data_IF_047532853573
#
_entry.id   IF_047532853573
#
_cell.length_a   1.000
_cell.length_b   1.000
_cell.length_c   1.000
_cell.angle_alpha   90.00
_cell.angle_beta   90.00
_cell.angle_gamma   90.00
#
_symmetry.space_group_name_H-M   'P 1'
#
loop_
_entity.id
_entity.type
_entity.pdbx_description
1 polymer ?
#
# COMPACT_ATOMS: atom_id res chain seq x y z
N UNK A 1 -7.55 -16.24 6.45
CA UNK A 1 -8.13 -14.17 6.09
C UNK A 1 -7.77 -14.01 4.54
N UNK A 2 -7.34 -14.36 3.66
CA UNK A 2 -7.03 -14.36 1.92
C UNK A 2 -8.33 -14.15 1.68
N UNK A 3 -9.03 -15.57 1.75
CA UNK A 3 -10.80 -15.38 1.20
C UNK A 3 -11.38 -14.49 1.98
N UNK A 4 -11.47 -14.09 2.91
CA UNK A 4 -12.46 -12.65 3.46
C UNK A 4 -11.75 -11.26 2.87
N UNK A 5 -10.91 -10.74 2.56
CA UNK A 5 -10.34 -10.11 1.55
C UNK A 5 -10.97 -9.63 0.11
N UNK A 6 -10.37 -11.05 -0.61
CA UNK A 6 -11.22 -10.98 -2.12
C UNK A 6 -12.60 -10.88 -2.16
N UNK A 7 -13.48 -11.94 -0.92
CA UNK A 7 -14.71 -11.19 -0.96
C UNK A 7 -15.15 -10.29 -0.97
N UNK A 8 -14.25 -9.63 0.39
CA UNK A 8 -15.10 -7.99 0.65
C UNK A 8 -14.96 -6.94 -0.99
N UNK A 9 -13.34 -7.52 -1.67
CA UNK A 9 -13.19 -6.45 -2.76
C UNK A 9 -14.08 -6.71 -3.78
N UNK A 10 -14.57 -8.48 -4.03
CA UNK A 10 -16.00 -8.62 -5.00
C UNK A 10 -17.00 -7.80 -4.23
N UNK A 11 -17.87 -7.66 -3.46
CA UNK A 11 -18.70 -6.73 -3.28
C UNK A 11 -18.79 -5.13 -3.14
N UNK A 12 -17.52 -4.87 -3.52
CA UNK A 12 -17.40 -3.59 -3.87
C UNK A 12 -17.88 -2.99 -5.06
N UNK A 13 -18.75 -2.17 -5.80
CA UNK A 13 -19.12 -1.86 -6.95
C UNK A 13 -18.89 -0.16 -7.53
N UNK A 14 -18.54 0.12 -6.27
CA UNK A 14 -18.03 2.03 -6.16
C UNK A 14 -16.62 2.17 -6.98
N UNK A 15 -16.14 2.64 -8.00
CA UNK A 15 -14.82 2.50 -8.43
C UNK A 15 -13.83 3.26 -7.69
N UNK A 16 -13.91 4.56 -7.38
CA UNK A 16 -13.43 5.23 -5.96
C UNK A 16 -12.90 4.00 -4.84
N UNK A 17 -13.99 3.24 -4.57
CA UNK A 17 -13.48 2.62 -3.01
C UNK A 17 -12.73 1.04 -3.80
N UNK A 18 -12.74 1.08 -5.20
CA UNK A 18 -12.13 -0.41 -5.20
C UNK A 18 -10.80 -0.26 -5.31
N UNK A 19 -10.65 1.47 -6.22
CA UNK A 19 -9.11 2.18 -5.83
C UNK A 19 -8.70 2.45 -4.89
N UNK A 20 -9.41 2.98 -3.87
CA UNK A 20 -9.03 3.44 -2.40
C UNK A 20 -8.46 1.71 -1.76
N UNK A 21 -9.25 0.66 -1.79
CA UNK A 21 -9.13 -0.72 -1.25
C UNK A 21 -8.13 -1.13 -2.14
N UNK A 22 -7.15 -0.86 -3.18
CA UNK A 22 -6.46 -1.71 -4.06
C UNK A 22 -5.22 -0.63 -3.24
N UNK A 23 -4.96 0.28 -3.26
CA UNK A 23 -4.20 1.21 -2.75
C UNK A 23 -3.94 0.61 -1.44
N UNK A 24 -4.93 0.46 -0.32
CA UNK A 24 -4.73 0.12 0.89
C UNK A 24 -3.79 -1.67 0.93
N UNK A 25 -4.44 -2.65 0.22
CA UNK A 25 -4.45 -4.10 -0.09
C UNK A 25 -2.88 -4.08 -0.84
N UNK A 26 -2.44 -3.26 -1.51
CA UNK A 26 -1.14 -3.23 -2.09
C UNK A 26 -0.14 -2.54 -1.38
N UNK A 27 0.44 -1.21 -0.92
CA UNK A 27 0.84 -0.74 -0.15
C UNK A 27 0.73 -0.95 1.68
N UNK A 28 -0.53 -1.73 1.80
CA UNK A 28 -0.54 -1.87 3.78
C UNK A 28 -0.50 -0.54 4.47
N UNK A 29 -0.60 0.84 3.54
CA UNK A 29 -0.17 1.31 4.31
C UNK A 29 -1.89 1.74 5.37
N UNK A 30 -1.27 2.86 6.80
CA UNK A 30 -2.63 3.76 6.87
C UNK A 30 -3.65 3.99 6.13
N UNK A 31 -4.67 4.01 6.77
CA UNK A 31 -5.92 4.53 6.38
C UNK A 31 -5.93 6.19 6.44
N UNK A 32 -5.01 7.00 7.08
CA UNK A 32 -4.43 8.17 7.52
C UNK A 32 -3.66 8.53 6.13
N UNK A 33 -2.35 7.58 5.77
CA UNK A 33 -1.64 7.94 4.72
C UNK A 33 -2.66 7.76 3.55
N UNK A 34 -3.57 7.01 3.40
CA UNK A 34 -4.20 7.00 2.00
C UNK A 34 -4.93 8.14 1.89
N UNK A 35 -5.84 8.57 3.32
CA UNK A 35 -6.31 10.29 2.84
C UNK A 35 -5.62 11.33 3.08
N UNK A 36 -4.72 11.23 2.99
CA UNK A 36 -3.75 12.56 2.31
C UNK A 36 -3.02 12.34 0.82
N UNK A 37 -2.66 11.26 0.89
CA UNK A 37 -2.06 10.88 -0.56
C UNK A 37 -3.20 11.19 -1.57
N UNK A 38 -4.43 10.73 -1.39
CA UNK A 38 -5.59 10.49 -2.38
C UNK A 38 -5.71 11.72 -3.02
N UNK A 39 -6.41 12.85 -2.26
CA UNK A 39 -6.75 14.07 -2.60
C UNK A 39 -5.34 14.76 -3.27
N UNK A 40 -3.98 14.62 -2.71
CA UNK A 40 -2.60 15.23 -3.35
C UNK A 40 -2.08 14.29 -4.19
N UNK A 41 -2.77 13.64 -4.62
CA UNK A 41 -2.02 12.67 -5.80
C UNK A 41 -1.52 13.43 -6.87
N UNK A 42 -0.09 12.86 -7.41
CA UNK A 42 0.28 13.74 -8.59
C UNK A 42 1.41 12.34 -9.12
N UNK A 43 1.15 12.48 -10.40
CA UNK A 43 1.64 11.16 -11.45
C UNK A 43 3.04 11.21 -11.07
N UNK A 44 3.08 12.55 -11.59
CA UNK A 44 4.74 12.87 -11.52
C UNK A 44 5.97 12.29 -10.27
N UNK A 45 5.17 12.38 -9.37
CA UNK A 45 5.82 12.06 -8.13
C UNK A 45 5.84 10.00 -7.79
N UNK A 46 5.41 9.71 -9.28
CA UNK A 46 5.34 7.84 -8.77
C UNK A 46 6.94 7.27 -9.20
N UNK A 47 7.52 6.95 -8.50
CA UNK A 47 9.09 6.07 -8.71
C UNK A 47 8.56 4.45 -9.48
N UNK A 48 9.18 4.54 -11.05
CA UNK A 48 8.47 3.12 -11.24
C UNK A 48 9.90 2.44 -11.73
N UNK A 49 9.98 0.94 -11.00
CA UNK A 49 11.26 0.34 -11.01
C UNK A 49 10.23 -1.20 -11.77
N UNK A 50 10.32 -1.43 -12.69
CA UNK A 50 9.92 -2.88 -13.55
C UNK A 50 8.89 -2.82 -12.95
N UNK A 51 8.26 -3.88 -12.90
CA UNK A 51 6.51 -4.04 -12.77
C UNK A 51 5.64 -3.39 -11.19
N UNK A 52 6.86 -3.09 -10.20
CA UNK A 52 6.48 -2.18 -9.18
C UNK A 52 6.58 -0.58 -9.44
N UNK A 53 5.59 0.40 -8.67
CA UNK A 53 5.86 1.46 -8.36
C UNK A 53 5.80 1.66 -6.85
N UNK A 54 6.73 2.83 -6.54
CA UNK A 54 6.18 3.31 -5.24
C UNK A 54 5.85 5.14 -4.74
N UNK A 55 4.93 5.28 -4.54
CA UNK A 55 4.48 7.13 -3.98
C UNK A 55 5.50 7.41 -2.50
N UNK A 56 5.83 8.57 -2.98
CA UNK A 56 6.36 9.17 -1.77
C UNK A 56 5.42 9.60 -0.74
N UNK A 57 5.36 8.96 0.40
CA UNK A 57 4.43 9.79 1.35
C UNK A 57 5.43 10.69 1.96
N UNK A 58 5.52 11.62 1.85
CA UNK A 58 6.51 12.84 3.01
C UNK A 58 5.36 12.91 4.07
N UNK A 59 5.91 12.04 5.26
CA UNK A 59 5.44 12.62 6.42
C UNK A 59 5.71 13.93 7.16
N UNK A 60 5.15 15.12 7.58
CA UNK A 60 4.28 15.01 8.39
C UNK A 60 4.98 14.31 9.57
N UNK A 61 5.73 14.49 9.91
CA UNK A 61 6.68 14.13 11.07
C UNK A 61 8.36 14.99 11.28
N UNK A 62 8.79 15.65 12.36
CA UNK A 62 9.80 16.37 12.16
C UNK A 62 11.38 15.98 12.38
N UNK A 63 10.87 14.65 11.58
CA UNK A 63 12.05 14.11 10.91
C UNK A 63 12.13 13.46 9.81
N UNK A 64 13.32 13.91 8.68
CA UNK A 64 13.62 13.77 7.26
C UNK A 64 13.33 12.20 6.51
N UNK A 65 12.44 11.41 7.03
CA UNK A 65 12.07 10.22 6.65
C UNK A 65 11.29 10.29 5.89
N UNK A 66 11.46 10.05 4.56
CA UNK A 66 10.35 9.71 3.75
C UNK A 66 10.47 8.07 3.73
N UNK A 67 8.47 8.02 3.48
CA UNK A 67 7.99 6.76 3.61
C UNK A 67 7.24 6.40 2.02
N UNK A 68 7.06 5.55 1.57
CA UNK A 68 6.58 4.78 0.75
C UNK A 68 5.37 4.00 0.64
N UNK A 69 4.85 4.75 -0.61
CA UNK A 69 3.02 3.10 -0.68
C UNK A 69 3.75 3.19 -1.60
N UNK A 70 4.04 1.03 -1.83
CA UNK A 70 4.15 0.41 -2.75
C UNK A 70 3.26 -0.47 -3.47
N UNK A 71 3.03 -0.41 -4.52
CA UNK A 71 1.76 -0.76 -5.61
C UNK A 71 2.22 -1.31 -6.73
N UNK A 72 1.50 -2.17 -7.29
CA UNK A 72 1.71 -2.85 -8.79
C UNK A 72 1.82 -1.50 -9.48
N UNK A 73 2.56 -1.47 -10.60
CA UNK A 73 2.89 -0.33 -11.62
C UNK A 73 1.83 -0.24 -12.18
N UNK A 74 1.04 -1.17 -12.96
CA UNK A 74 -0.37 -1.01 -13.69
C UNK A 74 -1.36 -0.35 -12.98
N UNK A 75 -1.38 -0.27 -11.71
CA UNK A 75 -2.70 0.04 -10.46
C UNK A 75 -2.21 1.47 -10.21
N UNK A 76 -1.01 1.75 -9.99
CA UNK A 76 -0.25 2.78 -10.00
C UNK A 76 -0.73 4.11 -11.27
N UNK A 77 -0.74 3.49 -12.64
CA UNK A 77 -1.06 4.09 -13.16
C UNK A 77 -2.91 4.85 -13.59
N UNK A 78 -3.49 3.79 -12.46
CA UNK A 78 -4.94 3.94 -12.92
C UNK A 78 -5.06 4.72 -11.86
N UNK A 79 -4.19 4.82 -10.40
CA UNK A 79 -4.51 6.16 -9.77
C UNK A 79 -4.71 7.07 -9.96
N UNK A 80 -5.53 7.98 -9.59
CA UNK A 80 -6.36 9.36 -9.34
C UNK A 80 -6.34 9.98 -8.32
N UNK A 81 -6.73 11.15 -8.52
CA UNK A 81 -7.50 11.81 -7.19
C UNK A 81 -8.56 11.60 -6.73
N UNK A 82 -8.99 11.23 -5.69
CA UNK A 82 -10.29 11.14 -4.77
C UNK A 82 -9.74 11.24 -3.33
N UNK A 83 -10.77 12.51 -3.63
CA UNK A 83 -11.01 13.31 -2.40
C UNK A 83 -11.92 12.35 -1.33
N UNK A 84 -11.43 11.91 -0.28
CA UNK A 84 -12.26 11.29 0.77
C UNK A 84 -11.60 11.35 1.87
N UNK A 85 -12.27 11.77 2.95
CA UNK A 85 -11.96 12.09 3.96
C UNK A 85 -11.35 10.16 4.74
N UNK A 86 -10.81 10.83 5.91
CA UNK A 86 -10.57 9.19 6.49
C UNK A 86 -11.94 8.37 6.98
N UNK A 87 -12.57 9.61 7.44
CA UNK A 87 -13.68 8.80 8.09
C UNK A 87 -14.88 8.10 7.01
N UNK A 88 -15.13 8.81 5.46
CA UNK A 88 -15.49 8.22 4.89
C UNK A 88 -15.18 6.87 4.58
N UNK A 89 -13.40 6.49 4.13
CA UNK A 89 -13.10 5.72 3.82
C UNK A 89 -12.68 4.74 5.41
N UNK A 90 -13.32 4.67 6.18
CA UNK A 90 -13.20 3.76 7.14
C UNK A 90 -14.58 3.37 7.23
N UNK A 91 -15.67 4.13 7.20
CA UNK A 91 -17.36 3.61 6.91
C UNK A 91 -17.25 2.80 5.64
N UNK A 92 -16.70 3.11 4.70
CA UNK A 92 -17.10 2.36 3.49
C UNK A 92 -16.82 0.82 3.99
N UNK A 93 -15.31 1.04 4.32
CA UNK A 93 -14.70 -0.50 5.00
C UNK A 93 -15.54 -0.99 5.76
N UNK A 94 -16.12 -0.95 6.70
CA UNK A 94 -16.90 -0.86 7.85
C UNK A 94 -18.33 -1.96 7.51
N UNK A 95 -18.92 -1.16 6.06
CA UNK A 95 -20.19 -2.00 5.62
C UNK A 95 -19.72 -3.22 4.79
N UNK A 96 -18.11 -3.22 4.49
CA UNK A 96 -18.11 -4.64 4.23
C UNK A 96 -17.32 -5.51 4.73
N UNK A 97 -17.82 -5.01 5.76
CA UNK A 97 -17.87 -5.99 7.50
C UNK A 97 -16.20 -6.50 7.30
N UNK A 98 -14.73 -5.51 6.72
CA UNK A 98 -13.70 -5.91 6.83
C UNK A 98 -12.68 -4.05 6.55
N UNK A 99 -13.24 -3.99 8.57
CA UNK A 99 -12.22 -2.71 8.93
C UNK A 99 -10.79 -2.98 8.09
N UNK A 100 -10.04 -1.68 7.81
CA UNK A 100 -9.42 -1.11 6.92
C UNK A 100 -8.06 -1.99 7.33
N UNK A 101 -8.37 -1.81 8.65
CA UNK A 101 -7.11 -2.24 9.56
C UNK A 101 -6.75 -3.59 9.33
N UNK A 102 -7.50 -4.66 8.93
CA UNK A 102 -7.53 -5.91 8.45
C UNK A 102 -6.31 -6.05 6.94
N UNK A 103 -6.65 -4.73 6.36
CA UNK A 103 -5.98 -4.97 4.92
C UNK A 103 -4.81 -5.30 5.00
N UNK A 104 -3.98 -3.83 6.03
CA UNK A 104 -2.66 -4.06 6.12
C UNK A 104 -2.33 -5.01 6.95
N UNK A 105 -3.10 -5.61 7.92
CA UNK A 105 -2.69 -7.08 8.58
C UNK A 105 -2.28 -8.29 7.59
N UNK A 106 -3.08 -8.36 6.63
CA UNK A 106 -3.39 -9.14 5.46
C UNK A 106 -2.16 -9.19 4.50
N UNK A 107 -1.48 -8.03 4.19
CA UNK A 107 -0.65 -7.56 3.49
C UNK A 107 0.80 -7.85 4.12
N UNK A 108 0.67 -7.66 5.22
CA UNK A 108 1.91 -7.83 6.06
C UNK A 108 1.81 -9.51 5.93
N UNK A 109 0.83 -10.35 6.48
CA UNK A 109 0.95 -11.89 6.24
C UNK A 109 0.99 -12.37 4.86
N UNK A 110 0.69 -11.73 3.76
CA UNK A 110 1.25 -12.03 2.31
C UNK A 110 2.16 -11.67 2.20
N UNK A 111 3.08 -10.53 2.46
CA UNK A 111 4.54 -10.06 2.33
C UNK A 111 5.29 -11.41 2.99
N UNK A 112 5.37 -11.87 4.51
CA UNK A 112 5.48 -12.99 5.13
C UNK A 112 5.91 -14.24 4.43
N UNK A 113 4.56 -14.46 3.75
CA UNK A 113 4.03 -16.12 3.29
C UNK A 113 4.57 -16.11 2.20
N UNK A 114 5.13 -15.14 1.65
CA UNK A 114 6.00 -15.33 0.13
C UNK A 114 7.10 -14.78 0.42
N UNK A 115 7.90 -15.27 1.72
CA UNK A 115 9.43 -15.04 2.08
C UNK A 115 10.22 -13.68 2.54
N UNK A 116 9.05 -12.66 2.33
CA UNK A 116 9.33 -10.80 2.73
C UNK A 116 10.21 -11.44 4.16
N UNK A 117 11.64 -10.74 4.25
CA UNK A 117 11.86 -10.81 5.46
C UNK A 117 10.68 -9.85 6.61
N UNK A 118 10.69 -9.48 7.92
CA UNK A 118 10.38 -9.01 8.62
C UNK A 118 10.03 -7.48 8.79
N UNK A 119 11.71 -7.57 8.70
CA UNK A 119 12.42 -6.05 8.85
C UNK A 119 11.66 -5.80 7.35
N UNK A 120 11.99 -6.21 6.01
CA UNK A 120 11.32 -5.74 5.23
C UNK A 120 9.88 -5.59 4.77
N UNK A 121 9.40 -6.29 5.50
CA UNK A 121 7.81 -6.25 5.41
C UNK A 121 7.07 -4.74 6.41
N UNK A 122 7.73 -4.40 7.45
CA UNK A 122 7.92 -3.50 8.50
C UNK A 122 8.00 -2.26 7.95
N UNK A 123 9.03 -2.33 6.64
CA UNK A 123 9.27 -1.02 5.93
C UNK A 123 8.71 -0.85 4.85
N UNK A 124 8.28 -1.66 4.11
CA UNK A 124 7.12 -1.47 3.33
C UNK A 124 5.72 -1.20 3.55
N UNK A 125 4.91 -1.36 4.87
CA UNK A 125 4.29 -0.67 5.84
C UNK A 125 4.87 0.83 6.20
N UNK A 126 5.18 1.48 6.51
CA UNK A 126 5.90 2.69 7.14
C UNK A 126 5.80 2.05 8.91
N UNK A 127 6.40 0.65 9.31
CA UNK A 127 6.34 0.54 10.41
C UNK A 127 7.35 0.94 11.37
N UNK A 128 8.64 0.83 10.30
CA UNK A 128 9.64 1.09 11.04
C UNK A 128 10.38 2.35 11.58
N UNK A 129 10.26 2.82 12.56
CA UNK A 129 11.19 4.16 12.95
C UNK A 129 12.60 3.94 12.61
N UNK A 130 13.04 4.16 11.80
CA UNK A 130 14.33 4.02 11.32
C UNK A 130 14.56 5.62 11.58
N UNK A 131 15.53 5.59 12.52
CA UNK A 131 16.53 6.26 12.48
C UNK A 131 17.45 6.65 11.92
N UNK A 132 17.90 7.21 10.78
CA UNK A 132 19.37 6.41 10.54
C UNK A 132 19.69 7.87 9.57
N UNK A 133 21.34 7.88 9.40
CA UNK A 133 22.61 8.14 8.67
C UNK A 133 22.23 7.66 7.35
N UNK A 134 21.47 8.08 6.34
CA UNK A 134 20.95 8.13 4.90
C UNK A 134 21.80 6.82 4.40
N UNK A 135 22.51 6.33 4.71
CA UNK A 135 23.06 4.66 4.04
C UNK A 135 22.24 3.38 4.24
N UNK A 136 21.60 3.50 5.79
CA UNK A 136 21.30 2.13 6.07
C UNK A 136 19.66 2.41 5.94
N UNK A 137 19.02 3.49 5.31
CA UNK A 137 17.97 3.74 4.85
C UNK A 137 17.69 3.53 3.15
N UNK A 138 18.87 3.74 2.70
CA UNK A 138 18.57 3.64 0.92
C UNK A 138 18.73 2.12 0.62
N UNK A 139 19.76 1.67 1.53
CA UNK A 139 19.74 0.10 1.67
C UNK A 139 18.50 -0.91 2.21
N UNK A 140 17.48 -0.15 2.90
CA UNK A 140 16.09 -0.87 3.19
C UNK A 140 15.31 -0.49 2.06
N UNK A 141 15.61 0.76 1.24
CA UNK A 141 14.54 1.24 0.06
C UNK A 141 15.13 0.51 -1.17
N UNK A 142 16.39 -0.01 -1.00
CA UNK A 142 17.07 -1.14 -2.16
C UNK A 142 16.28 -2.66 -2.01
N UNK A 143 16.39 -3.30 -0.77
CA UNK A 143 15.68 -4.09 -0.12
C UNK A 143 14.39 -4.37 -0.63
N UNK A 144 13.12 -3.39 -0.38
CA UNK A 144 12.41 -2.88 -0.33
C UNK A 144 11.94 -2.86 -1.64
N UNK A 145 12.53 -2.36 -2.56
CA UNK A 145 12.15 -2.76 -4.12
C UNK A 145 12.60 -3.76 -4.56
N UNK A 146 13.75 -4.78 -3.87
CA UNK A 146 13.71 -6.10 -4.87
C UNK A 146 12.82 -6.82 -4.21
N UNK A 147 12.50 -6.96 -3.03
CA UNK A 147 11.15 -7.89 -2.44
C UNK A 147 10.18 -7.71 -2.59
N UNK A 148 9.25 -6.22 -3.24
CA UNK A 148 8.37 -6.31 -3.68
C UNK A 148 8.06 -6.66 -5.04
N UNK A 149 9.34 -6.58 -5.77
CA UNK A 149 9.00 -6.60 -7.21
C UNK A 149 9.01 -8.39 -7.29
N UNK A 150 9.68 -9.10 -6.22
CA UNK A 150 9.46 -10.96 -6.66
C UNK A 150 8.02 -11.18 -6.34
N UNK A 151 7.40 -10.35 -5.03
CA UNK A 151 6.03 -11.20 -4.98
C UNK A 151 4.73 -10.11 -5.80
N UNK A 152 4.75 -9.06 -6.31
CA UNK A 152 3.55 -7.93 -7.00
C UNK A 152 3.00 -8.69 -7.86
N UNK A 153 3.61 -9.63 -8.60
CA UNK A 153 3.06 -10.45 -9.61
C UNK A 153 1.77 -11.76 -8.85
N UNK A 154 2.12 -12.45 -7.77
CA UNK A 154 1.07 -12.90 -6.91
C UNK A 154 0.27 -11.99 -6.73
N UNK A 155 0.45 -11.02 -6.11
CA UNK A 155 -0.49 -10.16 -5.10
C UNK A 155 -1.52 -9.54 -6.53
N UNK A 156 -1.19 -9.03 -7.63
CA UNK A 156 -2.32 -8.83 -8.69
C UNK A 156 -2.88 -10.07 -8.87
N UNK A 157 -2.19 -11.07 -9.19
CA UNK A 157 -3.05 -12.28 -9.91
C UNK A 157 -4.40 -12.62 -8.70
N UNK A 158 -4.17 -12.10 -7.38
CA UNK A 158 -5.07 -12.24 -6.46
C UNK A 158 -6.53 -11.59 -6.46
N UNK A 159 -6.13 -10.62 -7.17
CA UNK A 159 -7.40 -9.38 -8.10
C UNK A 159 -8.08 -9.16 -8.97
N UNK A 160 -6.70 -9.67 -9.97
CA UNK A 160 -7.30 -10.58 -11.63
C UNK A 160 -8.21 -11.74 -11.60
N UNK A 161 -7.75 -12.50 -11.09
CA UNK A 161 -8.26 -13.59 -11.58
C UNK A 161 -9.38 -14.16 -10.87
N UNK A 162 -10.35 -12.96 -10.88
CA UNK A 162 -11.53 -12.35 -10.14
C UNK A 162 -12.45 -11.66 -10.98
#
# INVERSE_FOLDING_TARGET
MGSKVIEAYRRVKNEETRIVFKLLAFSGIRVVEASKLLPEFDKSKLMINGNIAKYPLSMLRETKNVYYAYMPKDFALELKRINLSRKAIINRFCRFSLPAKYLRKWNYNFLILNGVPESVADFIQGRASITVGSMHYLAKVKQADEWYNRVVDKLIKLFKNN
#
